data_IF_470355777785
#
_entry.id   IF_470355777785
#
_cell.length_a   1.000
_cell.length_b   1.000
_cell.length_c   1.000
_cell.angle_alpha   90.00
_cell.angle_beta   90.00
_cell.angle_gamma   90.00
#
_symmetry.space_group_name_H-M   'P 1'
#
loop_
_entity.id
_entity.type
_entity.pdbx_description
1 polymer ?
#
# COMPACT_ATOMS: atom_id res chain seq x y z
N UNK A 1 -64.83 2.41 2.48
CA UNK A 1 -64.50 1.28 3.69
C UNK A 1 -63.54 1.07 3.24
N UNK A 2 -62.28 1.41 4.37
CA UNK A 2 -62.41 1.62 5.66
C UNK A 2 -62.22 -0.22 6.36
N UNK A 3 -61.04 -0.74 6.72
CA UNK A 3 -60.90 -0.62 7.65
C UNK A 3 -59.59 -1.25 8.15
N UNK A 4 -59.36 -0.17 9.74
CA UNK A 4 -57.61 -0.21 9.95
C UNK A 4 -57.64 -1.00 11.49
N UNK A 5 -56.97 -2.31 11.69
CA UNK A 5 -56.67 -2.70 13.25
C UNK A 5 -55.22 -2.48 13.08
N UNK A 6 -54.66 -1.83 13.47
CA UNK A 6 -53.70 -2.24 14.31
C UNK A 6 -53.88 -2.26 15.92
N UNK A 7 -53.07 -3.36 16.70
CA UNK A 7 -53.24 -3.28 17.81
C UNK A 7 -52.01 -4.56 19.04
N UNK A 8 -51.09 -4.54 18.77
CA UNK A 8 -50.30 -5.58 19.78
C UNK A 8 -48.58 -5.52 19.86
N UNK A 9 -48.39 -4.23 21.16
CA UNK A 9 -47.10 -4.38 21.86
C UNK A 9 -47.48 -4.49 22.57
N UNK A 10 -46.35 -5.39 23.66
CA UNK A 10 -46.39 -5.94 24.86
C UNK A 10 -45.00 -6.44 25.16
N UNK A 11 -43.52 -5.82 25.06
CA UNK A 11 -43.00 -5.65 26.55
C UNK A 11 -42.50 -6.89 26.93
N UNK A 12 -40.85 -6.78 26.93
CA UNK A 12 -39.83 -7.32 27.89
C UNK A 12 -38.77 -6.29 28.10
N UNK A 13 -39.13 -5.21 29.15
CA UNK A 13 -38.30 -4.18 29.86
C UNK A 13 -38.05 -4.91 31.46
N UNK A 14 -36.66 -5.58 31.84
CA UNK A 14 -36.70 -5.27 32.56
C UNK A 14 -35.12 -5.60 33.10
N UNK A 15 -34.36 -4.11 33.31
CA UNK A 15 -33.92 -3.40 34.75
C UNK A 15 -33.54 -3.88 35.81
N UNK A 16 -32.50 -3.04 36.07
CA UNK A 16 -31.80 -3.21 37.51
C UNK A 16 -29.86 -3.10 37.34
N UNK A 17 -29.24 -1.87 37.60
CA UNK A 17 -29.54 -0.29 38.82
C UNK A 17 -28.72 -0.85 39.75
N UNK A 18 -27.64 0.41 40.25
CA UNK A 18 -27.24 0.32 41.33
C UNK A 18 -25.56 0.15 41.77
N UNK A 19 -24.64 0.44 41.72
CA UNK A 19 -24.54 2.02 42.30
C UNK A 19 -23.17 2.38 42.68
N UNK A 20 -22.86 3.73 42.75
CA UNK A 20 -21.66 4.59 42.38
C UNK A 20 -21.08 4.13 44.10
N UNK A 21 -19.67 4.83 44.02
CA UNK A 21 -18.90 4.87 44.96
C UNK A 21 -17.56 5.77 44.16
N UNK A 22 -17.78 7.00 44.69
CA UNK A 22 -16.35 7.76 44.40
C UNK A 22 -15.10 7.83 44.80
N UNK A 23 -14.10 8.20 44.65
CA UNK A 23 -12.81 8.90 46.04
C UNK A 23 -12.24 10.32 45.09
N UNK A 24 -12.14 11.22 44.93
CA UNK A 24 -11.70 11.98 45.09
C UNK A 24 -10.30 12.23 45.80
N UNK A 25 -8.81 12.80 45.58
CA UNK A 25 -8.00 13.37 46.23
C UNK A 25 -7.12 14.20 45.19
N UNK A 26 -6.99 15.26 45.95
CA UNK A 26 -6.58 16.42 45.56
C UNK A 26 -5.43 16.50 45.96
N UNK A 27 -3.87 17.22 45.85
CA UNK A 27 -2.66 17.89 46.38
C UNK A 27 -1.28 17.22 45.80
N UNK A 28 -0.58 17.73 45.74
CA UNK A 28 0.13 19.07 46.10
C UNK A 28 0.91 19.44 45.22
N UNK A 29 1.41 20.73 44.71
CA UNK A 29 3.12 21.45 44.83
C UNK A 29 4.03 20.91 45.33
N UNK A 30 5.05 20.88 44.17
CA UNK A 30 6.27 20.92 45.05
C UNK A 30 7.30 21.72 43.65
N UNK A 31 7.99 22.48 44.31
CA UNK A 31 9.04 23.65 43.91
C UNK A 31 10.72 23.35 44.14
N UNK A 32 11.65 22.91 43.56
CA UNK A 32 13.10 22.57 44.42
C UNK A 32 13.94 22.25 43.40
N UNK A 33 15.04 23.45 43.24
CA UNK A 33 16.29 23.27 42.53
C UNK A 33 17.37 22.51 42.72
N UNK A 34 18.18 22.22 41.97
CA UNK A 34 19.78 21.61 42.19
C UNK A 34 20.44 22.02 41.38
N UNK A 35 21.41 23.12 41.23
CA UNK A 35 22.12 23.35 39.93
C UNK A 35 23.59 22.46 40.54
N UNK A 36 25.02 22.54 39.90
CA UNK A 36 26.27 22.10 40.32
C UNK A 36 26.58 21.63 38.70
N UNK A 37 27.56 22.99 38.91
CA UNK A 37 28.30 22.66 37.48
C UNK A 37 29.60 21.31 37.11
N UNK A 38 29.97 21.55 35.75
CA UNK A 38 30.90 20.87 35.67
C UNK A 38 31.86 21.38 34.21
N UNK A 39 32.46 22.38 34.36
CA UNK A 39 32.99 22.41 32.88
C UNK A 39 34.06 21.44 32.84
N UNK A 40 34.64 21.21 31.33
CA UNK A 40 35.67 21.26 31.06
C UNK A 40 35.39 20.77 29.36
N UNK A 41 36.80 22.01 28.71
CA UNK A 41 37.23 22.47 27.28
C UNK A 41 38.08 20.85 26.91
N UNK A 42 38.15 20.80 25.42
CA UNK A 42 39.02 22.02 24.54
C UNK A 42 38.05 21.69 23.26
N UNK A 43 38.55 22.96 22.88
CA UNK A 43 38.20 23.49 20.92
C UNK A 43 38.68 22.20 19.95
N UNK A 44 37.77 21.87 19.28
CA UNK A 44 38.33 21.44 18.17
C UNK A 44 37.77 22.56 16.84
N UNK A 45 38.76 22.84 16.01
CA UNK A 45 39.04 23.28 14.86
C UNK A 45 37.93 23.04 14.17
N UNK A 46 37.14 24.18 12.93
CA UNK A 46 36.29 24.01 12.15
C UNK A 46 36.94 22.98 10.89
N UNK A 47 36.39 22.17 11.12
CA UNK A 47 36.68 21.45 9.97
C UNK A 47 35.71 21.68 8.92
N UNK A 48 35.76 22.43 7.45
CA UNK A 48 35.12 22.56 6.21
C UNK A 48 33.61 22.08 6.24
N UNK A 49 33.04 22.77 6.26
CA UNK A 49 31.37 22.39 5.79
C UNK A 49 31.70 22.36 4.46
N UNK A 50 32.18 21.24 3.87
CA UNK A 50 32.22 20.63 2.14
C UNK A 50 30.84 21.43 1.55
N UNK A 51 30.45 22.30 1.05
CA UNK A 51 28.90 22.52 0.70
C UNK A 51 28.57 21.81 -0.30
N UNK A 52 27.81 21.04 -0.06
CA UNK A 52 27.15 19.78 -1.34
C UNK A 52 26.24 20.36 -1.45
N UNK A 53 27.07 20.94 -3.31
CA UNK A 53 26.01 21.51 -4.06
C UNK A 53 25.38 20.50 -4.38
N UNK A 54 24.11 20.94 -4.03
CA UNK A 54 22.80 20.16 -4.77
C UNK A 54 22.51 19.66 -6.00
N UNK A 55 22.80 18.14 -5.94
CA UNK A 55 23.09 17.39 -7.35
C UNK A 55 21.89 17.73 -7.88
N UNK A 56 21.31 17.82 -9.51
CA UNK A 56 20.63 18.53 -10.12
C UNK A 56 19.63 17.25 -9.63
N UNK A 57 17.68 17.86 -9.33
CA UNK A 57 16.93 17.08 -9.60
C UNK A 57 17.24 16.03 -10.42
N UNK A 58 17.39 14.80 -10.43
CA UNK A 58 16.71 13.77 -11.62
C UNK A 58 15.79 13.49 -11.45
N UNK A 59 14.98 14.21 -12.81
CA UNK A 59 13.19 13.41 -12.98
C UNK A 59 13.28 12.21 -12.72
N UNK A 60 12.10 11.87 -11.96
CA UNK A 60 12.26 10.47 -11.40
C UNK A 60 12.03 10.02 -12.34
N UNK A 61 13.28 9.02 -12.09
CA UNK A 61 13.59 8.09 -14.02
C UNK A 61 12.29 6.91 -13.52
N UNK A 62 11.84 6.60 -14.82
CA UNK A 62 10.49 5.91 -14.47
C UNK A 62 10.65 4.34 -13.95
N UNK A 63 10.25 3.94 -13.20
CA UNK A 63 10.09 2.57 -12.74
C UNK A 63 10.60 1.82 -13.59
N UNK A 64 11.62 1.24 -13.60
CA UNK A 64 11.90 -0.05 -15.35
C UNK A 64 10.47 -1.20 -14.70
N UNK A 65 10.18 -1.26 -15.78
CA UNK A 65 9.35 -2.71 -15.67
C UNK A 65 9.64 -4.00 -16.10
N UNK A 66 9.51 -5.41 -16.05
CA UNK A 66 9.68 -6.64 -16.03
C UNK A 66 8.23 -6.92 -16.27
N UNK A 67 8.37 -7.61 -17.69
CA UNK A 67 7.33 -8.08 -18.23
C UNK A 67 7.41 -9.39 -18.23
N UNK A 68 5.50 -10.43 -18.40
CA UNK A 68 5.50 -11.40 -18.46
C UNK A 68 5.92 -12.05 -16.78
N UNK A 69 4.86 -13.33 -16.93
CA UNK A 69 4.74 -13.90 -15.43
C UNK A 69 5.44 -14.62 -14.76
N UNK A 70 6.13 -14.12 -13.39
CA UNK A 70 7.31 -15.07 -13.35
C UNK A 70 6.85 -16.59 -13.36
N UNK A 71 7.81 -17.29 -13.01
CA UNK A 71 8.32 -18.56 -12.85
C UNK A 71 7.45 -19.07 -11.90
N UNK A 72 7.73 -18.25 -10.42
CA UNK A 72 6.86 -18.67 -8.85
C UNK A 72 6.17 -17.38 -8.55
N UNK A 73 4.90 -17.79 -8.84
CA UNK A 73 3.95 -17.00 -8.69
C UNK A 73 3.85 -16.75 -7.25
N UNK A 74 4.57 -17.34 -6.44
CA UNK A 74 4.17 -17.09 -4.65
C UNK A 74 4.45 -15.86 -4.44
N UNK A 75 5.81 -14.95 -4.94
CA UNK A 75 5.57 -13.56 -4.33
C UNK A 75 4.77 -12.51 -4.91
N UNK A 76 4.02 -13.07 -6.24
CA UNK A 76 3.20 -12.08 -6.36
C UNK A 76 1.71 -12.44 -5.80
N UNK A 77 1.39 -13.64 -5.21
CA UNK A 77 0.47 -14.02 -4.51
C UNK A 77 0.42 -13.78 -2.49
N UNK A 78 1.46 -13.32 -2.13
CA UNK A 78 2.19 -14.26 -0.85
C UNK A 78 3.20 -13.31 -0.90
N UNK A 79 3.29 -12.12 -0.53
CA UNK A 79 4.43 -11.34 -0.66
C UNK A 79 4.71 -11.14 0.81
N UNK A 80 6.34 -10.96 1.37
CA UNK A 80 6.73 -11.69 2.61
C UNK A 80 7.73 -10.25 2.82
N UNK A 81 8.06 -9.55 1.50
CA UNK A 81 8.96 -8.86 1.87
C UNK A 81 8.50 -7.17 0.86
N UNK A 82 8.95 -6.35 1.34
CA UNK A 82 8.38 -4.84 0.24
C UNK A 82 9.07 -5.42 -0.60
N UNK A 83 9.91 -5.75 -1.55
CA UNK A 83 10.68 -5.71 -2.70
C UNK A 83 9.08 -6.41 -3.41
N UNK A 84 9.05 -7.93 -3.03
CA UNK A 84 7.87 -8.83 -3.89
C UNK A 84 6.65 -8.38 -3.82
N UNK A 85 6.24 -7.49 -3.02
CA UNK A 85 4.45 -6.66 -3.25
C UNK A 85 4.61 -5.80 -4.74
N UNK A 86 6.12 -5.74 -5.19
CA UNK A 86 5.63 -4.70 -6.74
C UNK A 86 4.94 -6.18 -7.98
N UNK A 87 4.95 -7.08 -7.54
CA UNK A 87 4.54 -8.33 -7.97
C UNK A 87 3.30 -8.71 -8.15
N UNK A 88 2.95 -8.64 -6.46
CA UNK A 88 1.39 -8.54 -6.18
C UNK A 88 0.08 -7.16 -6.75
N UNK A 89 1.26 -5.82 -6.64
CA UNK A 89 0.54 -4.76 -7.11
C UNK A 89 0.45 -4.90 -8.93
N UNK A 90 1.92 -5.34 -9.39
CA UNK A 90 1.56 -5.86 -10.59
C UNK A 90 0.37 -6.80 -11.24
N UNK A 91 0.17 -7.93 -10.74
CA UNK A 91 -1.26 -8.64 -10.87
C UNK A 91 -2.42 -7.73 -10.38
N UNK A 92 -2.34 -7.26 -9.47
CA UNK A 92 -3.99 -6.03 -9.09
C UNK A 92 -3.64 -4.78 -10.07
N UNK A 93 -2.99 -4.84 -10.40
CA UNK A 93 -3.09 -3.53 -11.75
C UNK A 93 -3.51 -4.07 -13.04
N UNK A 94 -2.76 -5.04 -13.41
CA UNK A 94 -2.89 -5.85 -14.64
C UNK A 94 -4.66 -6.32 -14.38
N UNK A 95 -5.38 -6.76 -13.10
CA UNK A 95 -6.83 -7.52 -13.72
C UNK A 95 -7.42 -6.13 -13.12
N UNK A 96 -6.88 -4.97 -13.08
CA UNK A 96 -7.96 -3.53 -12.74
C UNK A 96 -7.96 -2.78 -14.16
N UNK A 97 -6.45 -2.99 -15.17
CA UNK A 97 -6.65 -2.43 -16.35
C UNK A 97 -7.54 -3.75 -16.78
N UNK A 98 -7.28 -4.81 -17.25
CA UNK A 98 -8.40 -5.56 -17.67
C UNK A 98 -9.95 -5.53 -18.04
N UNK A 99 -10.32 -5.02 -16.27
CA UNK A 99 -11.53 -4.70 -16.27
C UNK A 99 -11.72 -3.76 -16.94
N UNK A 100 -10.77 -2.69 -16.89
CA UNK A 100 -11.15 -1.40 -17.70
C UNK A 100 -11.06 -1.38 -19.03
N UNK A 101 -10.58 -2.09 -19.71
CA UNK A 101 -10.27 -1.91 -21.11
C UNK A 101 -11.50 -3.17 -21.53
N UNK A 102 -12.11 -4.00 -20.44
CA UNK A 102 -12.98 -4.98 -21.09
C UNK A 102 -14.21 -4.09 -20.98
N UNK A 103 -14.76 -3.45 -20.01
CA UNK A 103 -15.40 -2.39 -19.65
C UNK A 103 -16.01 -1.46 -20.68
N UNK A 104 -14.61 -0.48 -21.09
CA UNK A 104 -14.47 0.45 -22.29
C UNK A 104 -15.00 -0.27 -23.72
N UNK A 105 -14.64 -1.54 -24.10
CA UNK A 105 -15.10 -1.87 -25.22
C UNK A 105 -16.53 -2.12 -25.33
N UNK A 106 -17.49 -2.59 -24.13
CA UNK A 106 -18.79 -2.60 -24.21
C UNK A 106 -19.53 -0.99 -24.26
N UNK A 107 -18.79 -0.37 -24.03
CA UNK A 107 -19.84 0.74 -23.31
C UNK A 107 -20.28 1.83 -25.31
N UNK A 108 -21.55 1.79 -25.62
CA UNK A 108 -22.20 2.68 -26.58
C UNK A 108 -21.41 3.63 -26.64
N UNK A 109 -21.15 3.88 -28.05
CA UNK A 109 -20.87 5.15 -28.41
C UNK A 109 -19.58 5.71 -28.10
N UNK A 110 -18.62 4.91 -27.51
CA UNK A 110 -17.16 5.42 -27.51
C UNK A 110 -16.10 4.92 -28.45
N UNK A 111 -15.63 5.08 -29.62
CA UNK A 111 -15.00 4.68 -30.48
C UNK A 111 -14.11 5.38 -30.11
N UNK A 112 -13.71 6.69 -30.08
CA UNK A 112 -13.04 7.51 -29.70
C UNK A 112 -12.20 8.28 -28.38
N UNK A 113 -12.91 8.57 -27.86
CA UNK A 113 -12.49 9.16 -26.17
C UNK A 113 -11.13 8.17 -25.68
N UNK A 114 -10.16 8.86 -25.91
CA UNK A 114 -8.70 8.59 -25.45
C UNK A 114 -8.86 8.37 -23.99
N UNK A 115 -8.51 7.02 -23.42
CA UNK A 115 -7.97 6.92 -22.59
C UNK A 115 -8.40 8.06 -21.74
N UNK A 116 -8.76 8.56 -20.70
CA UNK A 116 -8.41 9.66 -19.71
C UNK A 116 -6.69 9.27 -19.58
N UNK A 117 -5.66 10.16 -19.49
CA UNK A 117 -4.22 9.73 -19.05
C UNK A 117 -4.46 9.48 -17.45
N UNK A 118 -5.08 8.86 -17.02
CA UNK A 118 -5.12 9.15 -15.61
C UNK A 118 -4.47 7.39 -15.01
N UNK A 119 -3.44 7.31 -14.44
CA UNK A 119 -2.70 5.89 -14.09
C UNK A 119 -4.44 5.23 -13.55
N UNK A 120 -4.81 4.21 -13.48
CA UNK A 120 -5.96 3.29 -12.63
C UNK A 120 -5.36 3.86 -11.47
N UNK A 121 -6.00 3.66 -10.27
CA UNK A 121 -5.42 3.56 -8.97
C UNK A 121 -4.93 3.20 -8.20
N UNK A 122 -3.43 2.64 -8.75
CA UNK A 122 -2.46 1.81 -8.18
C UNK A 122 -2.31 2.84 -6.88
N UNK A 123 -1.50 1.62 -6.46
CA UNK A 123 -1.48 2.17 -4.63
C UNK A 123 -2.65 2.49 -3.56
N UNK A 124 -3.65 1.69 -3.45
CA UNK A 124 -4.23 1.35 -2.54
C UNK A 124 -2.95 0.89 -1.06
N UNK A 125 -2.83 2.07 -0.44
CA UNK A 125 -2.41 1.85 1.05
C UNK A 125 -1.95 0.35 1.43
N UNK A 126 -1.41 -0.66 0.69
CA UNK A 126 -1.21 -1.91 2.08
C UNK A 126 -0.34 -1.99 2.74
N UNK A 127 0.21 -1.11 3.95
CA UNK A 127 1.09 -0.79 4.61
C UNK A 127 1.31 -2.19 5.36
N UNK A 128 0.51 -3.13 4.99
CA UNK A 128 0.83 -4.30 5.69
C UNK A 128 2.40 -5.01 5.51
N UNK A 129 2.74 -4.64 4.18
CA UNK A 129 4.54 -4.81 3.37
C UNK A 129 5.15 -4.11 2.94
N UNK A 130 5.75 -2.63 3.30
CA UNK A 130 6.39 -1.38 2.96
C UNK A 130 7.09 -1.95 2.19
N UNK A 131 7.35 -1.38 0.70
CA UNK A 131 8.93 -1.65 0.43
C UNK A 131 9.39 -0.15 0.54
N UNK A 132 10.22 -0.21 1.68
CA UNK A 132 10.81 0.88 2.57
C UNK A 132 11.87 1.64 1.37
N UNK A 133 12.38 0.48 0.57
CA UNK A 133 13.68 0.99 -0.15
C UNK A 133 13.07 1.89 -2.00
N UNK A 134 11.71 1.31 -1.62
CA UNK A 134 10.60 2.33 -2.89
C UNK A 134 10.74 3.42 -2.00
N UNK A 135 10.06 3.38 -0.97
CA UNK A 135 9.68 4.41 0.18
C UNK A 135 10.70 5.75 -0.09
N UNK A 136 11.70 5.39 0.39
CA UNK A 136 12.90 6.07 0.73
C UNK A 136 13.50 6.69 -0.33
N UNK A 137 13.50 6.19 -1.84
CA UNK A 137 13.76 6.42 -2.87
C UNK A 137 12.61 7.46 -3.73
N UNK A 138 11.46 7.38 -3.33
CA UNK A 138 10.20 7.68 -4.34
C UNK A 138 9.31 8.71 -3.31
N UNK A 139 9.21 8.76 -2.22
CA UNK A 139 8.38 9.24 -1.27
C UNK A 139 7.17 8.20 -1.45
N UNK A 140 5.65 8.60 -0.83
CA UNK A 140 4.41 7.41 -0.48
C UNK A 140 3.34 7.89 -1.67
N UNK A 141 3.65 9.00 -2.71
CA UNK A 141 2.62 9.27 -3.78
C UNK A 141 3.14 8.92 -4.61
N UNK A 142 4.63 8.62 -5.29
CA UNK A 142 4.84 8.22 -6.44
C UNK A 142 4.25 6.76 -6.76
N UNK A 143 3.84 6.73 -8.22
CA UNK A 143 3.53 5.81 -8.80
C UNK A 143 4.32 4.54 -8.68
N UNK A 144 4.54 3.34 -8.31
CA UNK A 144 5.62 2.19 -8.66
C UNK A 144 5.43 1.73 -9.81
N UNK A 145 5.70 2.20 -10.85
CA UNK A 145 5.25 1.85 -12.51
C UNK A 145 4.60 2.72 -13.46
N UNK A 146 5.29 2.52 -14.98
CA UNK A 146 5.09 3.26 -15.91
C UNK A 146 3.31 3.42 -15.88
N UNK A 147 2.96 4.54 -15.97
CA UNK A 147 1.37 4.33 -16.76
C UNK A 147 1.64 3.19 -17.86
N UNK A 148 0.50 2.52 -17.87
CA UNK A 148 0.81 1.74 -19.17
C UNK A 148 1.07 2.17 -20.53
N UNK A 149 1.76 1.42 -20.99
CA UNK A 149 2.55 2.16 -22.61
C UNK A 149 1.26 1.72 -22.75
N UNK A 150 0.56 2.88 -24.33
CA UNK A 150 -0.23 2.91 -25.00
C UNK A 150 0.70 2.09 -26.42
N UNK A 151 0.12 0.98 -27.14
CA UNK A 151 0.53 0.56 -28.11
C UNK A 151 2.31 0.32 -28.24
N UNK A 152 3.28 -0.42 -28.06
CA UNK A 152 4.32 -0.12 -28.55
C UNK A 152 4.50 -0.45 -29.46
N UNK A 153 5.46 1.33 -30.82
CA UNK A 153 5.79 1.19 -31.38
C UNK A 153 6.15 -0.42 -32.47
N UNK A 154 5.89 -1.49 -32.22
CA UNK A 154 6.40 -2.84 -32.57
C UNK A 154 5.15 -3.57 -32.38
N UNK A 155 3.53 -3.55 -31.90
CA UNK A 155 2.75 -4.56 -31.71
C UNK A 155 2.24 -4.47 -33.73
N UNK A 156 2.46 -5.22 -34.23
CA UNK A 156 1.65 -5.79 -35.81
C UNK A 156 0.39 -5.00 -35.13
N UNK A 157 -0.12 -4.59 -36.75
CA UNK A 157 -1.64 -4.25 -36.65
C UNK A 157 -2.33 -5.25 -36.09
N UNK A 158 -2.93 -5.25 -34.80
CA UNK A 158 -4.61 -5.83 -34.34
C UNK A 158 -5.31 -5.40 -35.78
N UNK A 159 -5.87 -6.29 -36.60
CA UNK A 159 -6.62 -6.25 -37.24
C UNK A 159 -8.10 -5.72 -36.47
N UNK A 160 -8.37 -4.64 -36.22
CA UNK A 160 -9.50 -4.80 -35.44
C UNK A 160 -10.80 -5.32 -36.43
N UNK A 161 -10.85 -6.37 -35.19
CA UNK A 161 -11.94 -7.59 -35.57
C UNK A 161 -12.80 -6.44 -34.85
N UNK A 162 -14.26 -6.90 -35.49
CA UNK A 162 -14.92 -5.61 -34.78
C UNK A 162 -15.84 -5.93 -33.53
N UNK A 163 -16.42 -4.70 -33.22
CA UNK A 163 -16.55 -4.97 -31.48
C UNK A 163 -16.95 -6.59 -30.88
N UNK A 164 -15.97 -7.06 -30.12
CA UNK A 164 -16.18 -8.39 -29.67
C UNK A 164 -17.76 -8.36 -28.94
N UNK A 165 -18.54 -8.94 -29.38
CA UNK A 165 -19.55 -9.05 -28.45
C UNK A 165 -19.59 -9.07 -27.06
N UNK A 166 -20.52 -8.41 -26.43
CA UNK A 166 -19.92 -8.16 -25.24
C UNK A 166 -20.98 -10.02 -23.91
N UNK A 167 -19.61 -10.44 -23.55
CA UNK A 167 -19.80 -11.56 -23.36
C UNK A 167 -21.06 -11.58 -21.85
N UNK A 168 -21.85 -12.57 -22.24
CA UNK A 168 -23.18 -12.55 -21.14
C UNK A 168 -22.88 -12.69 -19.67
N UNK A 169 -21.59 -12.75 -19.06
CA UNK A 169 -20.87 -11.90 -18.09
C UNK A 169 -20.57 -10.54 -17.64
N UNK A 170 -20.92 -9.57 -18.51
CA UNK A 170 -20.64 -8.89 -18.40
C UNK A 170 -19.18 -8.19 -18.76
N UNK A 171 -18.69 -6.81 -18.64
CA UNK A 171 -17.39 -6.55 -19.09
C UNK A 171 -16.73 -6.67 -18.45
N UNK A 172 -15.32 -6.87 -18.55
CA UNK A 172 -14.31 -7.40 -17.43
C UNK A 172 -14.25 -8.70 -16.69
N UNK A 173 -15.57 -9.76 -17.02
CA UNK A 173 -15.93 -10.58 -15.84
C UNK A 173 -14.78 -12.14 -15.69
N UNK A 174 -14.35 -11.85 -16.71
CA UNK A 174 -13.09 -12.89 -16.82
C UNK A 174 -11.61 -12.63 -16.16
N UNK A 175 -11.69 -11.36 -16.05
CA UNK A 175 -10.64 -10.27 -15.19
C UNK A 175 -10.89 -10.50 -13.63
N UNK A 176 -12.57 -10.61 -13.34
CA UNK A 176 -13.10 -10.77 -12.07
C UNK A 176 -12.48 -12.41 -11.46
N UNK A 177 -13.00 -13.00 -12.50
CA UNK A 177 -13.15 -14.49 -12.19
C UNK A 177 -11.74 -15.08 -12.25
N UNK A 178 -10.63 -14.89 -12.75
CA UNK A 178 -9.04 -14.75 -12.33
C UNK A 178 -8.93 -14.10 -10.98
N UNK A 179 -9.29 -13.42 -10.59
CA UNK A 179 -8.88 -12.17 -9.46
C UNK A 179 -9.78 -13.52 -8.32
N UNK A 180 -10.91 -13.80 -8.33
CA UNK A 180 -11.91 -14.57 -7.63
C UNK A 180 -11.05 -16.00 -7.32
N UNK A 181 -10.08 -16.90 -8.08
CA UNK A 181 -9.61 -17.65 -8.15
C UNK A 181 -8.78 -17.81 -6.95
N UNK A 182 -7.83 -16.81 -6.56
CA UNK A 182 -7.23 -16.59 -5.59
C UNK A 182 -7.56 -15.82 -4.53
N UNK A 183 -8.74 -15.23 -4.28
CA UNK A 183 -9.10 -14.12 -3.22
C UNK A 183 -9.40 -14.54 -2.06
N UNK A 184 -9.77 -15.88 -1.85
CA UNK A 184 -9.76 -16.38 -0.73
C UNK A 184 -8.35 -16.78 0.14
N UNK A 185 -7.79 -17.17 -0.82
CA UNK A 185 -6.21 -17.80 0.15
C UNK A 185 -5.69 -16.38 0.07
N UNK A 186 -5.71 -15.37 -0.66
CA UNK A 186 -4.83 -13.94 -0.51
C UNK A 186 -5.34 -13.24 0.78
N UNK A 187 -6.96 -13.21 1.06
CA UNK A 187 -7.46 -12.85 2.40
C UNK A 187 -6.81 -13.78 3.51
N UNK A 188 -6.89 -15.52 3.40
CA UNK A 188 -6.60 -15.74 4.56
C UNK A 188 -5.47 -15.31 4.96
N UNK A 189 -3.81 -15.15 3.75
CA UNK A 189 -2.58 -14.73 3.75
C UNK A 189 -2.32 -13.19 4.56
N UNK A 190 -3.51 -12.55 4.09
CA UNK A 190 -3.63 -10.85 5.29
C UNK A 190 -4.27 -10.87 6.22
N UNK A 191 -5.13 -11.49 6.70
CA UNK A 191 -5.29 -12.20 8.06
C UNK A 191 -4.71 -12.36 8.88
N UNK A 192 -3.69 -13.63 8.03
CA UNK A 192 -2.34 -13.84 9.14
C UNK A 192 -1.45 -12.65 9.38
N UNK A 193 -1.17 -11.83 8.38
CA UNK A 193 0.01 -10.67 8.47
C UNK A 193 -0.35 -9.60 9.47
N UNK A 194 -1.63 -9.56 9.69
CA UNK A 194 -2.05 -8.56 10.48
C UNK A 194 -2.22 -8.72 11.81
N UNK A 195 -1.89 -10.13 12.28
CA UNK A 195 -1.71 -10.82 13.75
C UNK A 195 0.01 -10.72 14.08
N UNK A 196 0.85 -10.16 13.01
CA UNK A 196 2.15 -9.95 13.36
C UNK A 196 2.45 -8.66 13.72
N UNK A 197 1.28 -7.76 13.86
CA UNK A 197 1.59 -6.05 14.75
C UNK A 197 1.61 -6.60 15.77
N UNK A 198 0.87 -7.76 16.53
CA UNK A 198 0.51 -8.50 17.99
C UNK A 198 1.73 -9.06 18.27
N UNK A 199 2.81 -9.43 17.19
CA UNK A 199 3.91 -10.41 17.96
C UNK A 199 4.65 -9.44 18.89
N UNK A 200 4.98 -10.42 19.62
CA UNK A 200 6.36 -9.48 21.08
C UNK A 200 7.22 -8.99 20.15
N UNK A 201 7.89 -9.61 19.18
CA UNK A 201 9.10 -9.06 19.28
C UNK A 201 9.03 -7.73 17.88
N UNK A 202 7.78 -7.74 16.89
CA UNK A 202 7.11 -6.98 16.28
C UNK A 202 7.09 -5.85 17.21
N UNK A 203 6.45 -5.68 18.49
CA UNK A 203 5.66 -4.67 19.80
C UNK A 203 7.23 -4.45 20.47
N UNK A 204 7.98 -5.16 20.43
CA UNK A 204 9.60 -4.33 20.96
C UNK A 204 10.69 -3.75 19.91
N UNK A 205 10.28 -3.82 18.75
CA UNK A 205 10.94 -2.94 17.87
C UNK A 205 10.51 -1.97 17.27
N UNK A 206 9.03 -1.77 17.76
CA UNK A 206 8.29 -0.28 17.45
C UNK A 206 8.48 0.08 18.71
N UNK A 207 8.70 -0.27 20.30
CA UNK A 207 9.20 0.35 21.35
C UNK A 207 10.55 1.08 20.95
N UNK A 208 11.39 0.40 20.50
CA UNK A 208 12.65 0.46 20.16
C UNK A 208 13.16 2.26 19.21
N UNK A 209 11.64 1.69 17.98
CA UNK A 209 12.01 2.64 16.80
C UNK A 209 10.81 4.15 17.56
N UNK A 210 10.04 3.89 18.88
CA UNK A 210 9.16 5.11 18.44
C UNK A 210 9.11 6.37 18.96
N UNK A 211 10.96 7.08 19.15
CA UNK A 211 11.50 8.46 18.80
C UNK A 211 11.70 8.64 17.94
N UNK A 212 11.66 7.85 16.77
CA UNK A 212 12.29 8.53 15.54
C UNK A 212 11.04 9.03 14.20
N UNK A 213 10.15 8.42 14.46
CA UNK A 213 9.03 8.72 13.45
C UNK A 213 8.61 10.45 14.13
N UNK A 214 8.98 10.74 15.53
CA UNK A 214 8.37 12.49 16.06
C UNK A 214 9.35 13.22 15.03
N UNK A 215 8.23 13.63 13.92
CA UNK A 215 8.52 15.31 12.85
C UNK A 215 8.71 16.68 14.05
N UNK A 216 9.35 16.66 14.82
CA UNK A 216 9.65 17.74 15.48
C UNK A 216 8.95 17.91 17.05
N UNK A 217 9.01 19.37 17.56
CA UNK A 217 8.85 19.71 18.67
C UNK A 217 7.07 19.09 19.29
N UNK A 218 6.74 17.74 19.85
CA UNK A 218 5.65 17.71 20.25
C UNK A 218 5.40 15.80 19.39
N UNK A 219 6.53 15.11 20.29
CA UNK A 219 6.32 13.79 19.67
C UNK A 219 5.34 12.60 19.57
N UNK A 220 5.64 12.32 17.98
CA UNK A 220 4.95 11.76 17.30
C UNK A 220 4.68 10.04 18.34
N UNK A 221 3.29 9.77 18.70
CA UNK A 221 3.10 8.28 19.40
C UNK A 221 2.59 7.52 18.23
N UNK A 222 3.67 6.98 17.34
CA UNK A 222 3.47 6.12 16.59
C UNK A 222 3.00 6.39 14.62
N UNK A 223 2.92 5.25 14.05
CA UNK A 223 2.64 5.12 12.29
C UNK A 223 1.87 6.16 12.23
N UNK A 224 0.55 5.69 12.46
CA UNK A 224 -0.54 6.44 12.43
C UNK A 224 -0.29 8.20 12.69
N UNK A 225 -0.17 8.81 13.50
CA UNK A 225 -0.13 10.06 13.72
C UNK A 225 1.46 10.61 12.84
N UNK A 226 2.11 9.58 12.58
CA UNK A 226 3.18 10.11 11.88
C UNK A 226 2.72 10.43 10.55
N UNK A 227 1.58 9.56 9.79
CA UNK A 227 1.14 9.59 8.42
C UNK A 227 -0.39 10.88 8.64
N UNK A 228 -0.45 11.22 9.55
CA UNK A 228 -1.18 12.23 9.84
C UNK A 228 -1.04 13.20 9.44
N UNK A 229 0.09 12.97 9.97
CA UNK A 229 1.12 14.61 9.80
C UNK A 229 1.63 14.49 8.54
N UNK A 230 2.06 13.68 8.05
CA UNK A 230 2.24 13.55 6.44
C UNK A 230 1.38 13.81 5.62
N UNK A 231 0.17 13.83 5.58
CA UNK A 231 -0.56 14.10 4.96
C UNK A 231 -1.47 15.16 5.18
N UNK A 232 -1.32 15.68 6.05
CA UNK A 232 -1.58 17.63 6.28
C UNK A 232 -0.17 18.50 5.65
N UNK A 233 0.58 17.56 5.92
CA UNK A 233 1.74 18.29 5.28
C UNK A 233 2.33 18.50 3.45
N UNK A 234 2.01 16.84 2.92
CA UNK A 234 1.52 17.17 1.73
C UNK A 234 0.39 17.98 1.05
N UNK A 235 -0.98 18.10 2.13
CA UNK A 235 -1.94 19.02 1.46
C UNK A 235 -1.60 20.08 1.82
N UNK A 236 -0.92 20.88 2.80
CA UNK A 236 -0.03 22.19 3.05
C UNK A 236 0.38 22.78 1.56
N UNK A 237 1.27 21.30 0.74
CA UNK A 237 1.71 21.71 -0.50
C UNK A 237 0.81 21.71 -2.01
N UNK A 238 -0.46 21.14 -1.55
CA UNK A 238 -1.24 21.42 -3.08
C UNK A 238 -1.43 22.75 -3.32
N UNK A 239 -1.32 22.58 -5.05
CA UNK A 239 -1.30 24.01 -5.62
C UNK A 239 -0.65 23.76 -6.83
N UNK A 240 -1.35 24.93 -7.92
CA UNK A 240 -0.63 24.83 -9.12
C UNK A 240 1.15 25.81 -8.95
N UNK A 241 1.81 25.14 -9.40
CA UNK A 241 3.22 25.42 -9.26
C UNK A 241 4.03 25.05 -8.11
N UNK A 242 3.60 24.08 -7.38
CA UNK A 242 4.15 23.58 -6.14
C UNK A 242 4.28 21.92 -6.11
N UNK A 243 4.15 21.42 -7.19
CA UNK A 243 4.11 20.15 -7.68
C UNK A 243 5.86 19.86 -7.11
N UNK A 244 6.63 20.06 -7.71
CA UNK A 244 8.38 20.15 -7.52
C UNK A 244 8.24 19.98 -5.74
N UNK A 245 7.77 21.15 -5.18
CA UNK A 245 8.33 21.32 -3.76
C UNK A 245 7.16 19.61 -2.72
N UNK A 246 6.01 19.37 -3.64
CA UNK A 246 5.16 18.59 -2.58
C UNK A 246 6.35 17.37 -3.16
N UNK A 247 6.83 16.59 -4.19
CA UNK A 247 6.92 16.24 -4.33
C UNK A 247 9.07 15.61 -3.78
N UNK A 248 9.34 16.87 -3.89
CA UNK A 248 10.65 16.87 -2.42
C UNK A 248 10.10 16.50 -1.27
N UNK A 249 9.40 17.16 -0.54
CA UNK A 249 8.69 17.29 0.55
C UNK A 249 8.52 15.49 1.15
N UNK A 250 7.53 15.12 -0.05
CA UNK A 250 7.08 13.52 -0.30
C UNK A 250 8.48 12.80 0.01
N UNK A 251 9.03 12.60 -0.78
CA UNK A 251 10.78 12.12 -0.63
C UNK A 251 11.32 12.30 0.48
N UNK A 252 11.21 13.47 1.08
CA UNK A 252 12.00 13.57 2.30
C UNK A 252 11.54 12.80 3.55
N UNK A 253 9.97 12.64 3.47
CA UNK A 253 9.13 12.02 4.08
C UNK A 253 9.21 10.94 4.26
N UNK A 254 9.14 10.47 3.00
CA UNK A 254 9.35 9.06 2.76
C UNK A 254 10.68 8.16 3.20
N UNK A 255 11.70 9.15 3.34
CA UNK A 255 12.91 8.47 3.21
C UNK A 255 13.32 8.71 4.91
N UNK A 256 12.51 9.40 5.74
CA UNK A 256 12.53 9.78 6.85
C UNK A 256 11.66 8.37 7.74
N UNK A 257 10.67 7.54 7.03
CA UNK A 257 9.60 6.90 7.35
C UNK A 257 10.66 5.41 7.26
N UNK A 258 11.19 5.24 5.91
CA UNK A 258 12.26 4.05 5.52
C UNK A 258 13.23 3.88 6.77
N UNK A 259 14.19 4.84 6.77
CA UNK A 259 14.78 5.36 8.29
C UNK A 259 14.75 4.62 9.52
N UNK A 260 13.39 4.72 9.62
CA UNK A 260 12.82 4.99 11.46
C UNK A 260 11.91 3.49 11.14
N UNK A 261 11.53 2.77 10.40
CA UNK A 261 10.87 1.84 9.80
C UNK A 261 12.11 0.41 9.58
N UNK A 262 13.19 0.12 8.95
CA UNK A 262 14.09 -0.29 9.00
C UNK A 262 13.95 -1.35 9.99
N UNK A 263 14.44 -0.72 11.55
CA UNK A 263 14.17 -2.15 12.19
C UNK A 263 12.95 -3.17 12.23
N UNK A 264 12.46 -2.48 12.28
CA UNK A 264 11.01 -2.93 12.90
C UNK A 264 10.35 -4.00 11.34
N UNK A 265 10.39 -3.37 10.44
CA UNK A 265 10.34 -4.19 9.02
C UNK A 265 11.77 -5.53 9.16
N UNK A 266 12.44 -5.49 9.44
CA UNK A 266 13.59 -6.36 9.54
C UNK A 266 12.83 -7.58 10.13
N UNK A 267 12.34 -7.37 11.62
CA UNK A 267 11.63 -7.95 12.61
C UNK A 267 10.15 -8.91 11.57
N UNK A 268 9.14 -7.54 11.32
CA UNK A 268 8.75 -8.22 10.28
C UNK A 268 8.60 -8.87 9.09
N UNK A 269 9.93 -8.70 8.15
CA UNK A 269 9.55 -9.54 7.19
C UNK A 269 10.43 -11.03 7.34
N UNK A 270 11.42 -11.70 8.69
CA UNK A 270 11.55 -12.62 9.05
C UNK A 270 10.65 -13.48 9.65
N UNK A 271 9.39 -12.78 10.10
CA UNK A 271 7.83 -13.37 11.27
C UNK A 271 7.47 -13.90 9.59
N UNK A 272 7.49 -12.43 8.87
CA UNK A 272 6.48 -13.20 7.19
C UNK A 272 7.17 -14.17 6.42
N UNK A 273 8.11 -14.04 6.41
CA UNK A 273 8.88 -15.65 5.30
C UNK A 273 8.89 -16.87 6.45
N UNK A 274 9.03 -16.62 7.61
CA UNK A 274 8.35 -18.06 8.37
C UNK A 274 6.85 -18.50 8.27
N UNK A 275 6.03 -17.90 8.62
CA UNK A 275 4.69 -17.78 8.38
C UNK A 275 4.35 -18.09 6.90
N UNK A 276 4.92 -17.64 5.95
CA UNK A 276 4.77 -17.60 4.16
C UNK A 276 5.31 -19.21 4.15
N UNK A 277 5.96 -19.86 4.69
CA UNK A 277 6.54 -20.87 4.76
C UNK A 277 5.48 -22.07 5.22
N UNK A 278 5.03 -21.70 6.36
CA UNK A 278 3.80 -23.16 6.94
C UNK A 278 2.83 -22.15 6.36
N UNK A 279 2.43 -21.41 5.96
CA UNK A 279 1.25 -20.80 4.68
C UNK A 279 1.66 -21.84 3.51
N UNK A 280 2.50 -22.09 2.81
CA UNK A 280 2.55 -22.90 1.80
C UNK A 280 2.11 -23.94 2.08
N UNK A 281 2.53 -24.56 2.79
CA UNK A 281 2.65 -26.20 3.59
C UNK A 281 0.95 -26.40 3.39
N UNK A 282 0.23 -25.64 4.24
CA UNK A 282 -1.06 -25.87 4.86
C UNK A 282 -1.79 -25.75 3.09
N UNK A 283 -1.73 -24.78 2.41
CA UNK A 283 -2.17 -24.71 1.31
C UNK A 283 -1.33 -25.33 0.26
N UNK A 284 -0.57 -26.35 -0.19
CA UNK A 284 0.06 -26.65 -1.10
C UNK A 284 -0.91 -27.38 -2.21
N UNK A 285 -2.38 -27.89 -2.23
CA UNK A 285 -3.08 -28.77 -2.78
C UNK A 285 -3.41 -26.93 -3.82
N UNK A 286 -4.07 -26.40 -3.29
CA UNK A 286 -4.80 -24.95 -3.67
C UNK A 286 -3.46 -24.44 -5.02
N UNK A 287 -2.34 -24.10 -4.22
CA UNK A 287 -1.14 -23.42 -4.46
C UNK A 287 -0.74 -24.10 -5.92
N UNK A 288 -0.75 -25.50 -6.15
CA UNK A 288 -0.57 -26.61 -7.30
C UNK A 288 -1.29 -26.05 -7.92
N UNK A 289 -2.81 -26.08 -7.68
CA UNK A 289 -3.93 -25.42 -8.69
C UNK A 289 -3.89 -24.19 -9.44
N UNK A 290 -3.44 -23.22 -8.96
CA UNK A 290 -2.60 -21.98 -9.36
C UNK A 290 -1.68 -21.68 -10.21
N UNK A 291 -0.71 -22.16 -9.28
CA UNK A 291 0.96 -22.58 -10.36
C UNK A 291 0.60 -23.26 -11.76
N UNK A 292 -0.60 -23.67 -11.92
CA UNK A 292 -0.76 -24.41 -14.03
C UNK A 292 -1.98 -23.70 -14.46
N UNK A 293 -2.82 -22.80 -13.37
CA UNK A 293 -3.94 -22.00 -14.37
C UNK A 293 -3.85 -20.73 -14.27
N UNK A 294 -3.13 -20.13 -13.01
CA UNK A 294 -2.60 -18.62 -13.58
C UNK A 294 -2.08 -17.65 -14.46
N UNK A 295 -0.88 -18.23 -14.68
CA UNK A 295 -0.25 -18.31 -15.95
C UNK A 295 -0.75 -18.04 -17.19
N UNK A 296 -1.69 -19.22 -17.06
CA UNK A 296 -2.33 -19.23 -18.42
C UNK A 296 -3.91 -18.23 -18.61
N UNK A 297 -4.34 -18.26 -17.42
CA UNK A 297 -5.34 -17.22 -17.14
C UNK A 297 -4.71 -15.43 -17.69
N UNK A 298 -3.44 -15.17 -16.92
CA UNK A 298 -2.99 -13.64 -17.42
C UNK A 298 -2.65 -14.20 -18.91
N UNK A 299 -2.20 -14.60 -19.59
CA UNK A 299 -1.67 -15.14 -20.91
C UNK A 299 -3.08 -14.94 -21.71
N UNK A 300 -4.30 -15.16 -21.27
CA UNK A 300 -5.35 -15.25 -21.80
C UNK A 300 -5.72 -13.86 -21.96
N UNK A 301 -6.05 -13.47 -20.97
CA UNK A 301 -6.34 -11.74 -20.00
C UNK A 301 -5.69 -10.76 -21.65
N UNK A 302 -4.20 -11.21 -21.73
CA UNK A 302 -3.16 -10.58 -23.01
C UNK A 302 -3.62 -9.85 -24.20
N UNK A 303 -4.30 -11.74 -24.35
CA UNK A 303 -4.24 -11.54 -25.96
C UNK A 303 -5.74 -11.11 -26.09
N UNK A 304 -6.89 -11.48 -25.18
CA UNK A 304 -7.75 -10.78 -25.24
C UNK A 304 -7.85 -9.65 -25.32
N UNK A 305 -7.20 -8.90 -24.18
CA UNK A 305 -7.38 -6.96 -24.12
C UNK A 305 -6.28 -6.20 -24.67
N UNK A 306 -5.16 -7.06 -25.31
CA UNK A 306 -4.26 -6.15 -25.88
C UNK A 306 -3.34 -5.68 -24.98
N UNK A 307 -3.54 -6.68 -23.98
CA UNK A 307 -2.18 -5.51 -22.78
C UNK A 307 -1.32 -6.83 -22.07
N UNK A 308 -0.25 -6.43 -21.23
CA UNK A 308 0.80 -6.68 -21.23
C UNK A 308 0.70 -6.47 -19.21
N UNK A 309 0.80 -8.40 -18.93
CA UNK A 309 1.49 -8.16 -17.34
C UNK A 309 2.79 -7.53 -17.18
N UNK A 310 2.96 -6.67 -16.38
CA UNK A 310 4.44 -6.26 -15.85
C UNK A 310 4.51 -6.03 -14.29
N UNK A 311 5.46 -6.07 -13.59
CA UNK A 311 5.64 -5.78 -12.60
C UNK A 311 6.85 -4.58 -12.01
N UNK A 312 6.85 -3.32 -11.75
CA UNK A 312 8.05 -2.72 -11.56
C UNK A 312 9.11 -3.64 -10.52
N UNK A 313 10.26 -3.33 -11.48
CA UNK A 313 11.94 -3.46 -10.81
C UNK A 313 12.40 -2.35 -10.29
N UNK A 314 13.08 -2.29 -9.46
CA UNK A 314 14.37 -1.22 -8.88
C UNK A 314 15.12 -0.72 -10.07
#
# INVERSE_FOLDING_TARGET
>A
MSDQRDTGRTSLRSAALLALVGVLTAGATSCGPSGADGTDSPGRTAESVRTVRPTPLTEGRPARVRYGVPDDIVPMLFPATGAETRQTQGLDGFLDLARYVGTRRCAPGKESAGAADGPPPMFVRRFAVPDLAYVAAHGFTSPEGPAPAGPGPSAPPVAASGPAPCAPGGAGADASAVGKGFAELRAEWWRALARLDDDPEVRRAYGEAGGCLALGDGGVAGEDAFFSRVDARLHALDGAGREAERAREDQRLGALYARCMGPVESVRERLRTRHRRSFLLRHAGRLAVLRRTLPRDIARLESRYGIRFGSPRP
#
